data_IF_933652104309
#
_entry.id   IF_933652104309
#
_cell.length_a   1.000
_cell.length_b   1.000
_cell.length_c   1.000
_cell.angle_alpha   90.00
_cell.angle_beta   90.00
_cell.angle_gamma   90.00
#
_symmetry.space_group_name_H-M   'P 1'
#
loop_
_entity.id
_entity.type
_entity.pdbx_description
1 polymer ?
#
# COMPACT_ATOMS: atom_id res chain seq x y z
N UNK A 1 29.47 25.42 -9.90
CA UNK A 1 28.63 24.79 -9.89
C UNK A 1 28.79 23.43 -8.99
N UNK A 2 28.57 23.59 -7.75
CA UNK A 2 28.90 22.67 -7.24
C UNK A 2 27.66 21.11 -7.53
N UNK A 3 28.70 20.18 -7.91
CA UNK A 3 28.09 18.69 -7.94
C UNK A 3 27.01 18.13 -6.80
N UNK A 4 25.45 18.76 -7.08
CA UNK A 4 24.59 17.77 -6.00
C UNK A 4 25.14 16.48 -5.38
N UNK A 5 25.38 15.88 -3.89
CA UNK A 5 26.08 15.18 -3.68
C UNK A 5 25.08 13.76 -4.28
N UNK A 6 25.46 12.87 -4.77
CA UNK A 6 24.68 11.60 -5.10
C UNK A 6 24.02 10.96 -3.83
N UNK A 7 22.83 11.12 -3.88
CA UNK A 7 22.06 9.93 -2.54
C UNK A 7 22.84 8.47 -2.36
N UNK A 8 22.94 8.24 -1.44
CA UNK A 8 23.38 7.34 -0.72
C UNK A 8 22.29 6.23 -1.12
N UNK A 9 23.27 4.84 -0.97
CA UNK A 9 21.71 3.66 -0.95
C UNK A 9 20.71 3.63 0.76
N UNK A 10 21.84 4.23 1.82
CA UNK A 10 20.85 3.99 2.76
C UNK A 10 19.95 5.42 2.78
N UNK A 11 20.35 6.43 2.13
CA UNK A 11 19.49 7.68 1.75
C UNK A 11 18.07 7.31 1.07
N UNK A 12 18.22 6.54 -0.07
CA UNK A 12 16.85 6.05 -0.47
C UNK A 12 15.59 4.90 -0.06
N UNK A 13 16.60 3.93 0.88
CA UNK A 13 15.50 2.92 1.83
C UNK A 13 15.16 4.16 3.32
N UNK A 14 15.32 5.26 3.36
CA UNK A 14 15.08 5.82 4.35
C UNK A 14 14.22 6.98 3.82
N UNK A 15 13.96 7.52 2.86
CA UNK A 15 13.03 7.89 2.26
C UNK A 15 11.50 6.65 2.24
N UNK A 16 11.73 6.02 1.47
CA UNK A 16 11.13 4.48 1.57
C UNK A 16 10.56 4.78 3.04
N UNK A 17 10.96 4.08 3.74
CA UNK A 17 10.25 4.22 5.39
C UNK A 17 9.66 5.11 5.91
N UNK A 18 10.10 6.68 5.27
CA UNK A 18 9.44 7.77 6.06
C UNK A 18 7.77 7.61 4.80
N UNK A 19 7.75 7.33 3.62
CA UNK A 19 6.83 7.40 3.36
C UNK A 19 5.43 6.09 3.84
N UNK A 20 6.12 5.04 3.63
CA UNK A 20 5.32 4.19 4.88
C UNK A 20 4.73 4.07 5.87
N UNK A 21 5.54 4.76 7.23
CA UNK A 21 5.17 5.22 8.16
C UNK A 21 4.33 6.88 8.23
N UNK A 22 4.39 8.00 7.47
CA UNK A 22 3.66 8.58 6.93
C UNK A 22 2.03 7.54 6.39
N UNK A 23 1.88 7.30 5.64
CA UNK A 23 0.60 6.21 5.02
C UNK A 23 0.42 5.72 6.00
N UNK A 24 1.08 4.91 6.76
CA UNK A 24 0.01 3.94 8.56
C UNK A 24 -0.36 5.05 9.06
N UNK A 25 0.32 6.06 9.34
CA UNK A 25 0.19 7.09 10.49
C UNK A 25 -1.34 7.50 9.70
N UNK A 26 -1.63 8.00 8.37
CA UNK A 26 -2.55 8.48 7.71
C UNK A 26 -3.75 7.99 7.58
N UNK A 27 -3.48 6.25 7.59
CA UNK A 27 -4.72 5.50 8.03
C UNK A 27 -5.27 5.90 9.46
N UNK A 28 -4.09 5.46 10.39
CA UNK A 28 -4.51 5.28 11.79
C UNK A 28 -5.27 6.55 12.07
N UNK A 29 -4.98 8.03 11.74
CA UNK A 29 -5.73 8.83 11.70
C UNK A 29 -7.29 9.16 11.30
N UNK A 30 -7.20 8.54 9.56
CA UNK A 30 -8.59 8.73 9.40
C UNK A 30 -9.27 7.52 10.45
N UNK A 31 -8.73 6.42 10.46
CA UNK A 31 -10.00 5.47 11.06
C UNK A 31 -9.85 5.78 12.52
N UNK A 32 -9.47 6.61 13.35
CA UNK A 32 -9.43 7.19 15.05
C UNK A 32 -10.69 8.01 14.78
N UNK A 33 -10.50 9.16 13.55
CA UNK A 33 -11.69 10.23 13.48
C UNK A 33 -12.84 9.51 13.01
N UNK A 34 -12.66 8.66 12.07
CA UNK A 34 -14.12 8.23 11.71
C UNK A 34 -14.82 6.95 12.68
N UNK A 35 -13.85 6.35 13.83
CA UNK A 35 -14.39 5.78 14.95
C UNK A 35 -14.87 6.47 15.94
N UNK A 36 -14.13 7.84 16.09
CA UNK A 36 -14.93 8.79 16.86
C UNK A 36 -16.36 9.18 16.16
N UNK A 37 -16.27 9.75 15.33
CA UNK A 37 -17.58 10.17 15.00
C UNK A 37 -18.68 8.99 14.67
N UNK A 38 -18.06 7.69 14.44
CA UNK A 38 -18.99 6.69 14.56
C UNK A 38 -19.87 6.79 15.83
N UNK A 39 -18.98 6.65 16.95
CA UNK A 39 -19.36 6.76 18.49
C UNK A 39 -20.35 7.89 18.98
N UNK A 40 -19.80 8.86 18.48
CA UNK A 40 -20.45 10.22 18.65
C UNK A 40 -22.21 10.53 18.52
N UNK A 41 -22.21 9.79 17.12
CA UNK A 41 -23.34 9.60 16.13
C UNK A 41 -24.26 8.87 16.72
N UNK A 42 -23.95 7.95 17.54
CA UNK A 42 -24.75 6.32 17.83
C UNK A 42 -26.20 6.58 18.58
N UNK A 43 -26.12 8.03 19.26
CA UNK A 43 -26.75 8.68 20.41
C UNK A 43 -28.26 8.75 19.10
N UNK A 44 -27.29 10.03 18.29
CA UNK A 44 -28.83 10.66 17.29
C UNK A 44 -28.91 9.98 16.24
N UNK A 45 -28.58 8.45 15.83
CA UNK A 45 -29.13 7.56 15.16
C UNK A 45 -29.73 6.93 15.70
N UNK A 46 -29.66 6.37 16.79
CA UNK A 46 -30.74 5.36 17.78
C UNK A 46 -32.09 6.01 18.06
N UNK A 47 -32.44 7.55 18.61
CA UNK A 47 -33.28 8.36 18.11
C UNK A 47 -34.16 8.19 16.74
N UNK A 48 -33.58 8.42 15.93
CA UNK A 48 -33.92 8.68 14.48
C UNK A 48 -34.66 6.99 13.99
N UNK A 49 -33.82 6.02 14.55
CA UNK A 49 -34.06 4.95 14.35
C UNK A 49 -35.24 4.25 15.08
N UNK A 50 -35.30 4.32 16.30
CA UNK A 50 -36.43 4.49 17.13
C UNK A 50 -37.91 5.21 16.61
N UNK A 51 -38.22 6.38 15.98
CA UNK A 51 -38.86 7.09 15.23
C UNK A 51 -39.23 6.28 13.90
N UNK A 52 -38.24 6.09 13.14
CA UNK A 52 -39.03 5.29 12.00
C UNK A 52 -38.98 3.89 12.49
N UNK A 53 -38.46 2.82 13.49
CA UNK A 53 -39.51 1.61 13.72
C UNK A 53 -40.84 1.92 14.33
N UNK A 54 -41.51 3.40 14.13
CA UNK A 54 -42.89 2.83 15.07
C UNK A 54 -43.39 3.26 13.48
N UNK A 55 -42.91 3.75 12.42
CA UNK A 55 -43.24 3.60 10.61
C UNK A 55 -43.09 2.37 9.86
N UNK A 56 -43.95 1.40 10.42
CA UNK A 56 -43.38 0.17 9.55
C UNK A 56 -42.52 -0.48 8.91
N UNK A 57 -41.52 -1.09 9.81
CA UNK A 57 -40.28 -2.06 9.67
C UNK A 57 -40.19 -2.85 8.13
N UNK A 58 -39.27 -2.69 7.19
CA UNK A 58 -39.57 -2.81 5.82
C UNK A 58 -38.31 -3.94 6.63
N UNK A 59 -38.29 -5.32 5.80
CA UNK A 59 -37.42 -6.39 6.17
C UNK A 59 -36.03 -5.68 5.63
N UNK A 60 -34.95 -5.84 5.92
CA UNK A 60 -33.35 -5.61 5.80
C UNK A 60 -33.64 -5.71 4.25
N UNK A 61 -33.76 -4.92 3.11
CA UNK A 61 -34.20 -5.25 1.78
C UNK A 61 -32.83 -5.65 1.07
N UNK A 62 -32.27 -6.05 -0.16
CA UNK A 62 -30.85 -6.24 -0.77
C UNK A 62 -30.25 -5.15 -0.54
N UNK A 63 -31.01 -3.69 -0.54
CA UNK A 63 -29.94 -2.78 -0.65
C UNK A 63 -28.88 -2.51 0.93
N UNK A 64 -29.37 -3.35 1.70
CA UNK A 64 -28.50 -3.41 3.10
C UNK A 64 -27.19 -3.84 2.74
N UNK A 65 -27.03 -5.29 1.73
CA UNK A 65 -25.90 -5.77 1.53
C UNK A 65 -25.65 -5.35 0.35
N UNK A 66 -25.88 -4.05 -0.28
CA UNK A 66 -24.99 -3.62 -1.70
C UNK A 66 -23.30 -2.82 -1.15
N UNK A 67 -23.65 -2.18 -0.03
CA UNK A 67 -22.78 -1.39 0.32
C UNK A 67 -21.58 -2.14 0.99
N UNK A 68 -21.94 -3.45 1.79
CA UNK A 68 -20.75 -4.17 1.86
C UNK A 68 -20.32 -4.89 0.92
N UNK A 69 -21.00 -5.47 -0.06
CA UNK A 69 -20.75 -5.91 -1.27
C UNK A 69 -19.63 -5.09 -1.69
N UNK A 70 -20.26 -3.95 -2.23
CA UNK A 70 -19.41 -3.65 -2.94
C UNK A 70 -17.72 -3.15 -2.24
N UNK A 71 -17.45 -2.87 -1.21
CA UNK A 71 -16.63 -3.48 -0.10
C UNK A 71 -15.46 -4.37 -0.59
N UNK A 72 -16.27 -5.42 -0.49
CA UNK A 72 -15.58 -6.52 -0.27
C UNK A 72 -14.98 -7.10 -1.72
N UNK A 73 -15.75 -6.93 -2.63
CA UNK A 73 -15.02 -6.71 -4.27
C UNK A 73 -14.13 -5.77 -4.35
N UNK A 74 -14.43 -4.79 -3.82
CA UNK A 74 -13.19 -3.35 -4.30
C UNK A 74 -12.29 -3.96 -4.05
N UNK A 75 -12.18 -4.49 -2.27
CA UNK A 75 -10.99 -4.92 -1.21
C UNK A 75 -10.11 -6.21 -2.35
N UNK A 76 -11.06 -7.12 -2.73
CA UNK A 76 -11.05 -8.43 -3.41
C UNK A 76 -9.75 -8.19 -4.56
N UNK A 77 -10.62 -6.87 -5.69
CA UNK A 77 -9.86 -6.48 -6.60
C UNK A 77 -8.78 -5.79 -6.69
N UNK A 78 -8.61 -5.22 -5.37
CA UNK A 78 -7.33 -4.62 -4.89
C UNK A 78 -6.32 -5.25 -4.73
N UNK A 79 -6.21 -6.45 -3.58
CA UNK A 79 -5.40 -7.31 -2.98
C UNK A 79 -4.77 -7.99 -4.20
N UNK A 80 -6.22 -8.67 -5.20
CA UNK A 80 -5.44 -9.06 -6.50
C UNK A 80 -4.39 -8.48 -7.02
N UNK A 81 -4.70 -6.86 -7.26
CA UNK A 81 -3.77 -5.92 -8.08
C UNK A 81 -2.37 -5.47 -6.90
N UNK A 82 -2.36 -5.76 -6.10
CA UNK A 82 -0.85 -5.93 -5.23
C UNK A 82 -0.18 -6.99 -5.46
N UNK A 83 -0.89 -8.53 -5.80
CA UNK A 83 0.47 -9.27 -6.07
C UNK A 83 0.35 -9.00 -7.09
N UNK A 84 -0.20 -8.76 -8.53
CA UNK A 84 0.53 -8.49 -9.94
C UNK A 84 1.32 -7.74 -9.88
N UNK A 85 1.28 -5.85 -9.66
CA UNK A 85 1.51 -5.08 -10.10
C UNK A 85 2.32 -4.98 -9.47
N UNK A 86 3.31 -5.30 -8.44
CA UNK A 86 4.89 -5.08 -8.11
C UNK A 86 5.65 -6.08 -8.45
N UNK A 87 5.57 -7.36 -8.73
CA UNK A 87 6.63 -8.02 -10.00
C UNK A 87 6.95 -7.70 -11.09
N UNK A 88 5.39 -7.40 -11.63
CA UNK A 88 5.71 -6.63 -13.32
C UNK A 88 6.47 -5.19 -13.17
N UNK A 89 6.14 -4.35 -12.30
CA UNK A 89 6.95 -3.10 -12.25
C UNK A 89 8.58 -3.07 -11.95
N UNK A 90 8.54 -4.66 -10.83
CA UNK A 90 10.13 -5.16 -11.10
C UNK A 90 11.02 -5.51 -11.77
N UNK A 91 10.18 -6.17 -12.74
CA UNK A 91 10.26 -7.04 -14.22
C UNK A 91 10.89 -6.03 -15.20
N UNK A 92 9.88 -5.48 -14.61
CA UNK A 92 9.98 -4.30 -16.00
C UNK A 92 11.73 -2.96 -15.57
N UNK A 93 11.59 -3.00 -14.66
CA UNK A 93 13.41 -2.47 -13.83
C UNK A 93 14.15 -3.62 -13.72
N UNK A 94 14.49 -4.71 -13.48
CA UNK A 94 15.20 -5.27 -14.05
C UNK A 94 15.15 -5.15 -15.84
N UNK A 95 14.50 -5.47 -16.46
CA UNK A 95 14.91 -5.41 -18.22
C UNK A 95 15.58 -4.49 -18.47
N UNK A 96 15.32 -2.69 -17.85
CA UNK A 96 16.02 -1.90 -18.04
C UNK A 96 17.20 -1.67 -17.79
N UNK A 97 17.48 -2.65 -16.33
CA UNK A 97 18.77 -2.51 -16.08
C UNK A 97 19.37 -3.53 -17.01
N UNK A 98 19.09 -4.23 -17.32
CA UNK A 98 19.78 -5.00 -18.50
C UNK A 98 20.07 -4.75 -19.67
N UNK A 99 19.35 -4.25 -19.97
CA UNK A 99 19.39 -3.45 -21.62
C UNK A 99 20.50 -2.62 -20.95
N UNK A 100 20.78 -1.88 -20.04
CA UNK A 100 21.81 -1.01 -19.95
C UNK A 100 23.35 -1.19 -19.46
N UNK A 101 22.88 -2.17 -18.41
CA UNK A 101 24.05 -2.77 -18.09
C UNK A 101 24.26 -4.26 -18.13
N UNK A 102 24.45 -4.90 -19.71
CA UNK A 102 24.75 -6.38 -19.57
C UNK A 102 25.84 -7.02 -19.22
N UNK A 103 26.40 -6.69 -18.40
CA UNK A 103 27.61 -7.68 -17.25
C UNK A 103 27.17 -7.44 -15.76
N UNK A 104 27.89 -8.45 -15.04
CA UNK A 104 27.54 -8.57 -14.00
C UNK A 104 27.53 -7.03 -13.25
N UNK A 105 26.96 -7.54 -11.96
CA UNK A 105 26.59 -6.04 -11.07
C UNK A 105 27.12 -6.27 -9.80
N UNK A 106 27.86 -5.37 -9.01
CA UNK A 106 27.90 -5.58 -8.02
C UNK A 106 26.79 -5.07 -6.69
N UNK A 107 26.61 -5.41 -5.81
CA UNK A 107 25.33 -4.91 -5.01
C UNK A 107 25.79 -4.04 -3.70
N UNK A 108 25.59 -2.56 -3.91
CA UNK A 108 25.65 -1.71 -3.23
C UNK A 108 25.57 -2.00 -1.52
N UNK A 109 26.52 -1.68 -0.74
CA UNK A 109 26.75 -1.44 0.67
C UNK A 109 25.70 -0.19 1.13
N UNK A 110 25.47 -0.06 2.21
CA UNK A 110 24.61 0.99 2.61
C UNK A 110 25.01 3.06 2.45
N UNK A 111 26.20 2.28 2.55
CA UNK A 111 26.85 4.06 1.99
C UNK A 111 27.57 4.27 1.05
N UNK A 112 27.38 3.18 -0.21
CA UNK A 112 27.43 3.54 -1.65
C UNK A 112 26.50 4.62 -2.15
N UNK A 113 27.01 5.07 -3.15
CA UNK A 113 26.53 6.61 -3.91
C UNK A 113 25.55 5.15 -5.12
N UNK A 114 23.99 5.67 -5.20
CA UNK A 114 23.74 4.61 -6.21
C UNK A 114 23.49 5.64 -7.66
N UNK A 115 24.66 5.58 -8.22
CA UNK A 115 24.80 6.14 -10.04
C UNK A 115 24.22 5.14 -10.83
N UNK A 116 24.33 6.01 -12.16
CA UNK A 116 23.91 4.38 -13.08
C UNK A 116 22.67 3.76 -13.53
N UNK A 117 22.91 2.65 -14.23
CA UNK A 117 21.80 2.03 -14.30
C UNK A 117 21.62 1.34 -12.89
N UNK A 118 21.91 1.22 -11.67
CA UNK A 118 21.31 0.79 -10.95
C UNK A 118 20.37 1.75 -10.44
N UNK A 119 20.09 3.10 -10.80
CA UNK A 119 18.96 3.87 -10.27
C UNK A 119 17.48 2.81 -10.85
N UNK A 120 17.51 2.34 -12.04
CA UNK A 120 16.45 1.29 -12.20
C UNK A 120 15.95 0.11 -11.12
N UNK A 121 16.64 -0.14 -10.87
CA UNK A 121 16.56 -1.24 -10.14
C UNK A 121 16.11 -0.97 -8.63
N UNK A 122 16.69 0.05 -8.48
CA UNK A 122 16.42 0.77 -6.74
C UNK A 122 15.18 1.73 -6.84
N UNK A 123 14.87 2.15 -8.08
CA UNK A 123 13.51 3.42 -8.38
C UNK A 123 12.47 1.74 -8.58
N UNK A 124 12.66 0.62 -9.50
CA UNK A 124 11.59 -0.10 -9.79
C UNK A 124 11.42 -0.47 -8.04
N UNK A 125 12.13 -1.25 -7.38
CA UNK A 125 11.49 -1.70 -6.09
C UNK A 125 10.53 -0.43 -5.54
N UNK A 126 11.30 0.48 -5.01
CA UNK A 126 10.68 2.08 -4.70
C UNK A 126 9.03 2.01 -5.30
N UNK A 127 9.19 1.82 -6.39
CA UNK A 127 8.03 2.20 -7.43
C UNK A 127 6.81 1.38 -6.71
N UNK A 128 7.07 -0.07 -7.06
CA UNK A 128 6.48 -1.18 -6.79
C UNK A 128 5.44 -1.23 -5.56
N UNK A 129 6.92 -0.72 -4.41
CA UNK A 129 6.51 -0.78 -3.21
C UNK A 129 5.16 0.69 -2.57
N UNK A 130 5.83 1.74 -3.49
CA UNK A 130 4.54 2.78 -3.36
C UNK A 130 3.50 2.25 -4.22
N UNK A 131 3.21 1.67 -5.01
CA UNK A 131 1.63 1.15 -5.90
C UNK A 131 1.51 0.31 -4.50
N UNK A 132 1.96 -0.66 -4.15
CA UNK A 132 1.51 -2.13 -3.09
C UNK A 132 1.20 -0.66 -2.39
N UNK A 133 1.19 0.01 -1.02
CA UNK A 133 0.98 0.77 -0.64
C UNK A 133 -0.26 1.99 -0.38
N UNK A 134 -0.01 2.40 -1.77
CA UNK A 134 -1.62 2.72 -2.20
C UNK A 134 -2.78 2.39 -2.65
N UNK A 135 -2.38 0.87 -2.96
CA UNK A 135 -3.51 -0.04 -3.13
C UNK A 135 -4.09 -0.43 -1.69
N UNK A 136 -2.82 -0.74 -0.98
CA UNK A 136 -3.59 -0.68 0.50
C UNK A 136 -4.25 0.13 1.33
N UNK A 137 -3.85 1.36 1.05
CA UNK A 137 -4.57 2.73 1.88
C UNK A 137 -5.89 2.70 1.25
N UNK A 138 -5.96 2.33 -0.16
CA UNK A 138 -7.50 2.89 -0.78
C UNK A 138 -8.29 1.70 -0.53
N UNK A 139 -8.15 0.46 -0.11
CA UNK A 139 -8.89 -0.55 0.85
C UNK A 139 -8.96 0.07 2.51
N UNK A 140 -8.09 0.50 2.45
CA UNK A 140 -8.25 1.02 4.55
C UNK A 140 -9.22 2.48 4.32
N UNK A 141 -8.92 3.58 3.42
CA UNK A 141 -10.09 4.61 3.08
C UNK A 141 -11.35 4.09 3.21
N UNK A 142 -11.38 3.51 1.51
CA UNK A 142 -12.50 2.73 1.35
C UNK A 142 -13.65 2.06 2.74
N UNK A 143 -12.88 1.46 3.34
CA UNK A 143 -13.31 0.90 4.78
C UNK A 143 -13.74 1.81 5.78
N UNK A 144 -13.08 2.94 6.10
CA UNK A 144 -13.01 3.98 6.49
C UNK A 144 -14.38 4.75 5.94
N UNK A 145 -14.88 5.06 4.79
CA UNK A 145 -15.73 5.91 4.27
C UNK A 145 -16.86 5.02 4.46
N UNK A 146 -16.76 3.25 4.54
CA UNK A 146 -18.24 2.43 4.62
C UNK A 146 -18.86 2.79 5.84
N UNK A 147 -17.77 2.93 7.04
CA UNK A 147 -18.47 2.78 8.76
C UNK A 147 -18.76 4.16 8.74
N UNK A 148 -18.54 5.25 8.21
CA UNK A 148 -19.02 6.38 8.44
C UNK A 148 -20.32 6.42 7.76
N UNK A 149 -20.64 5.91 6.62
CA UNK A 149 -22.04 5.64 5.94
C UNK A 149 -22.98 5.09 6.57
N UNK A 150 -22.31 3.75 6.96
CA UNK A 150 -23.33 2.60 7.43
C UNK A 150 -23.47 2.72 8.82
N UNK A 151 -22.52 3.68 9.57
CA UNK A 151 -22.35 3.88 11.50
C UNK A 151 -21.98 2.43 12.03
N UNK A 152 -20.89 1.43 11.50
CA UNK A 152 -20.83 0.19 11.96
C UNK A 152 -19.83 0.16 12.04
N UNK A 153 -18.75 -0.28 13.38
CA UNK A 153 -17.63 -0.37 13.53
C UNK A 153 -16.62 -1.79 12.91
N UNK A 154 -17.50 -2.36 12.49
CA UNK A 154 -17.06 -3.85 11.66
C UNK A 154 -15.85 -3.39 10.78
N UNK A 155 -16.74 -2.34 10.05
CA UNK A 155 -15.79 -1.83 8.39
C UNK A 155 -14.09 -1.49 9.10
N UNK A 156 -13.59 -1.61 10.20
CA UNK A 156 -12.42 -0.98 10.87
C UNK A 156 -11.50 -1.90 10.59
N UNK A 157 -12.18 -3.32 10.10
CA UNK A 157 -11.27 -4.29 9.38
C UNK A 157 -10.63 -4.01 8.25
N UNK A 158 -11.04 -3.04 7.54
CA UNK A 158 -10.74 -2.99 6.35
C UNK A 158 -9.52 -1.99 6.17
N UNK A 159 -9.26 -0.62 6.74
CA UNK A 159 -8.24 0.23 7.72
C UNK A 159 -7.27 -0.95 8.39
N UNK A 160 -7.27 -1.67 9.00
CA UNK A 160 -6.47 -2.85 10.13
C UNK A 160 -5.84 -3.65 8.45
N UNK A 161 -6.28 -4.09 7.83
CA UNK A 161 -5.88 -4.72 6.13
C UNK A 161 -5.11 -4.03 5.95
N UNK A 162 -5.75 -2.76 5.60
CA UNK A 162 -4.54 -1.63 4.90
C UNK A 162 -3.42 -1.18 5.93
N UNK A 163 -3.39 -1.45 6.92
CA UNK A 163 -2.27 -0.59 7.93
C UNK A 163 -1.51 -2.06 8.01
N UNK A 164 -1.75 -3.47 7.38
CA UNK A 164 -0.94 -4.48 7.82
C UNK A 164 -0.39 -4.54 6.37
N UNK A 165 -1.40 -4.28 5.61
CA UNK A 165 -0.59 -4.65 4.23
C UNK A 165 0.63 -3.59 3.72
N UNK A 166 0.41 -2.09 4.14
CA UNK A 166 1.57 -1.35 4.06
C UNK A 166 2.53 -1.81 5.10
N UNK A 167 2.30 -2.37 5.88
CA UNK A 167 3.29 -2.59 6.97
C UNK A 167 4.35 -3.90 6.72
N UNK A 168 3.92 -4.75 6.36
CA UNK A 168 4.31 -5.90 5.57
C UNK A 168 5.28 -5.15 4.45
N UNK A 169 5.16 -4.07 3.93
CA UNK A 169 5.56 -3.97 2.56
C UNK A 169 7.25 -3.05 3.14
N UNK A 170 7.58 -2.57 4.39
CA UNK A 170 8.48 -1.82 5.24
C UNK A 170 9.87 -1.97 4.48
N UNK A 171 10.59 -0.89 3.88
CA UNK A 171 11.48 -1.11 3.14
C UNK A 171 12.68 -1.23 4.49
N UNK A 172 13.60 -2.32 4.16
CA UNK A 172 15.23 -2.65 4.99
C UNK A 172 15.48 -2.88 3.74
N UNK A 173 17.29 -2.34 4.20
CA UNK A 173 18.29 -2.50 3.04
C UNK A 173 18.94 -4.08 2.88
N UNK A 174 18.90 -4.40 4.03
CA UNK A 174 18.66 -6.54 3.85
C UNK A 174 17.70 -6.77 3.11
N UNK A 175 16.54 -6.34 2.80
CA UNK A 175 15.32 -6.96 1.62
C UNK A 175 15.45 -6.11 0.45
N UNK A 176 16.28 -4.84 0.16
CA UNK A 176 16.53 -4.82 -1.32
C UNK A 176 18.07 -5.30 -1.79
N UNK A 177 18.60 -5.36 -0.58
CA UNK A 177 20.20 -6.37 -1.01
C UNK A 177 19.85 -7.71 -1.51
N UNK A 178 19.05 -8.38 -0.51
CA UNK A 178 18.99 -9.48 -0.83
C UNK A 178 18.57 -9.43 -2.55
N UNK A 179 17.23 -8.80 -2.68
CA UNK A 179 16.45 -8.81 -3.94
C UNK A 179 17.48 -8.48 -5.33
N UNK A 180 18.33 -7.57 -5.01
CA UNK A 180 19.35 -7.19 -5.78
C UNK A 180 20.38 -8.72 -6.01
N UNK A 181 20.89 -9.24 -5.11
CA UNK A 181 21.53 -10.30 -4.84
C UNK A 181 21.27 -11.60 -5.49
N UNK A 182 19.60 -11.24 -5.78
CA UNK A 182 18.96 -12.88 -6.67
C UNK A 182 19.08 -12.41 -7.67
N UNK A 183 19.13 -10.53 -8.40
CA UNK A 183 18.96 -10.11 -9.61
C UNK A 183 20.75 -10.65 -10.12
N UNK A 184 21.86 -10.09 -9.55
CA UNK A 184 23.34 -10.69 -9.63
C UNK A 184 23.18 -11.94 -9.89
N UNK A 185 23.05 -12.77 -8.93
CA UNK A 185 23.12 -14.32 -9.30
C UNK A 185 22.32 -14.87 -10.72
N UNK A 186 21.55 -14.39 -11.06
CA UNK A 186 20.60 -14.69 -12.30
C UNK A 186 21.35 -14.61 -13.47
N UNK A 187 22.06 -15.80 -14.15
CA UNK A 187 22.36 -15.64 -15.65
C UNK A 187 21.72 -14.22 -16.30
N UNK A 188 22.29 -13.94 -17.25
CA UNK A 188 22.04 -12.61 -18.41
C UNK A 188 21.31 -13.41 -19.42
N UNK A 189 21.47 -14.89 -19.57
CA UNK A 189 20.77 -15.72 -20.58
C UNK A 189 19.49 -16.09 -20.64
N UNK A 190 18.37 -15.77 -19.35
CA UNK A 190 17.33 -16.47 -19.01
C UNK A 190 16.11 -15.46 -19.54
N UNK A 191 16.30 -14.56 -20.24
CA UNK A 191 15.24 -14.23 -20.69
C UNK A 191 15.10 -14.06 -22.08
N UNK A 192 14.21 -15.44 -22.56
CA UNK A 192 13.30 -15.18 -23.40
C UNK A 192 11.86 -15.16 -22.99
#
# INVERSE_FOLDING_TARGET
MDAQPTPTFSALIRIGQIITFALIQGLILIAAVMTYMTLSSADQREAVAQEMAAEEREPAGAGDLVLPGIATAFTAISLAAAFFLPPTIRKAAVQRFRAEQPGGFTVPDGDDPIEGPMRYLSGGDQAARIVTSAIFEGVGVMGSILMMIQGDLLFLIFPAIGIAGIASQFPTLTKVQDWMRQIASQPASLSS
#
